data_IF_882590659576
#
_entry.id   IF_882590659576
#
_cell.length_a   1.000
_cell.length_b   1.000
_cell.length_c   1.000
_cell.angle_alpha   90.00
_cell.angle_beta   90.00
_cell.angle_gamma   90.00
#
_symmetry.space_group_name_H-M   'P 1'
#
loop_
_entity.id
_entity.type
_entity.pdbx_description
1 polymer ?
#
# COMPACT_ATOMS: atom_id res chain seq x y z
N UNK A 1 7.33 4.58 -22.70
CA UNK A 1 7.84 3.93 -21.55
C UNK A 1 7.61 5.36 -20.13
N UNK A 2 6.52 5.26 -19.51
CA UNK A 2 6.08 6.11 -18.64
C UNK A 2 6.67 6.02 -16.89
N UNK A 3 7.81 5.58 -16.33
CA UNK A 3 7.98 5.36 -14.63
C UNK A 3 7.11 5.63 -14.23
N UNK A 4 7.00 4.53 -12.80
CA UNK A 4 6.08 5.23 -11.75
C UNK A 4 7.00 7.00 -11.01
N UNK A 5 6.60 6.99 -10.35
CA UNK A 5 7.70 8.66 -9.47
C UNK A 5 7.64 8.07 -8.31
N UNK A 6 8.84 7.42 -8.13
CA UNK A 6 9.40 7.61 -6.57
C UNK A 6 9.89 8.84 -6.33
N UNK A 7 9.36 9.94 -4.31
CA UNK A 7 9.48 10.74 -4.57
C UNK A 7 10.45 10.76 -3.57
N UNK A 8 11.55 11.51 -3.56
CA UNK A 8 13.11 11.47 -2.79
C UNK A 8 13.20 12.84 -2.19
N UNK A 9 13.19 13.00 -0.82
CA UNK A 9 12.72 14.05 -0.22
C UNK A 9 14.54 14.37 0.75
N UNK A 10 15.71 13.96 0.49
CA UNK A 10 16.58 14.49 1.18
C UNK A 10 18.19 14.20 0.38
N UNK A 11 19.12 14.81 0.18
CA UNK A 11 20.39 14.68 0.27
C UNK A 11 20.61 14.92 1.54
N UNK A 12 21.64 13.89 2.72
CA UNK A 12 22.08 13.99 3.46
C UNK A 12 22.71 12.28 3.82
N UNK A 13 24.35 12.65 3.66
CA UNK A 13 24.99 11.12 4.37
C UNK A 13 24.64 10.92 5.61
N UNK A 14 24.38 9.79 6.22
CA UNK A 14 24.44 9.06 7.32
C UNK A 14 24.27 7.73 7.03
N UNK A 15 26.07 6.88 7.04
CA UNK A 15 25.90 5.69 6.70
C UNK A 15 25.60 4.99 8.34
N UNK A 16 24.65 4.16 8.69
CA UNK A 16 24.82 3.28 9.67
C UNK A 16 24.16 1.89 9.56
N UNK A 17 24.86 0.85 8.99
CA UNK A 17 24.41 -0.61 8.87
C UNK A 17 23.29 -0.80 10.11
N UNK A 18 21.59 -0.94 9.45
CA UNK A 18 20.63 -1.18 10.53
C UNK A 18 19.68 -2.29 9.83
N UNK A 19 19.42 -3.23 10.70
CA UNK A 19 18.18 -4.01 9.86
C UNK A 19 16.81 -2.88 10.26
N UNK A 20 16.96 -2.27 9.85
CA UNK A 20 15.84 -1.26 9.52
C UNK A 20 15.07 -1.70 8.59
N UNK A 21 14.00 -2.64 9.17
CA UNK A 21 12.48 -2.95 8.16
C UNK A 21 12.09 -1.86 7.58
N UNK A 22 12.00 -1.87 6.06
CA UNK A 22 11.70 -0.98 5.10
C UNK A 22 9.96 -0.26 5.38
N UNK A 23 9.69 0.64 5.26
CA UNK A 23 8.34 1.27 5.37
C UNK A 23 7.88 1.79 3.98
N UNK A 24 6.97 1.50 3.31
CA UNK A 24 6.76 1.79 2.11
C UNK A 24 5.27 2.61 2.10
N UNK A 25 4.78 3.92 1.70
CA UNK A 25 3.65 4.34 1.42
C UNK A 25 3.37 4.50 -0.12
N UNK A 26 1.77 3.64 -0.67
CA UNK A 26 1.23 3.93 -1.88
C UNK A 26 0.15 4.74 -1.34
N UNK A 27 0.22 5.71 -2.58
CA UNK A 27 -0.70 6.87 -2.51
C UNK A 27 -1.46 6.58 -3.72
N UNK A 28 -3.01 6.49 -3.57
CA UNK A 28 -4.17 6.80 -4.49
C UNK A 28 -3.96 8.26 -5.06
N UNK A 29 -3.65 8.33 -6.36
CA UNK A 29 -3.91 9.45 -7.13
C UNK A 29 -4.80 10.57 -7.38
N UNK A 30 -5.82 9.80 -7.04
CA UNK A 30 -7.20 10.25 -6.99
C UNK A 30 -7.51 11.58 -5.65
N UNK A 31 -6.48 11.29 -4.25
CA UNK A 31 -6.20 11.81 -3.24
C UNK A 31 -6.17 13.37 -2.91
N UNK A 32 -7.13 14.46 -3.07
CA UNK A 32 -6.59 15.79 -3.40
C UNK A 32 -5.14 16.36 -2.52
N UNK A 33 -4.64 17.44 -2.90
CA UNK A 33 -3.73 17.63 -1.86
C UNK A 33 -2.04 16.63 -1.83
N UNK A 34 -2.34 15.90 -2.37
CA UNK A 34 -0.86 14.97 -2.05
C UNK A 34 0.22 15.38 -1.82
N UNK A 35 0.41 16.57 -2.34
CA UNK A 35 1.64 17.16 -1.45
C UNK A 35 1.76 17.59 -0.04
N UNK A 36 0.73 17.85 0.57
CA UNK A 36 0.45 18.15 1.74
C UNK A 36 0.76 16.72 2.47
N UNK A 37 -0.02 15.67 2.06
CA UNK A 37 0.01 14.17 2.52
C UNK A 37 1.81 13.97 2.57
N UNK A 38 2.39 13.86 1.60
CA UNK A 38 3.82 14.04 1.07
C UNK A 38 4.62 14.84 2.29
N UNK A 39 4.39 15.57 2.98
CA UNK A 39 4.54 16.48 3.66
C UNK A 39 4.67 15.81 5.17
N UNK A 40 3.92 15.58 5.24
CA UNK A 40 3.49 14.70 6.68
C UNK A 40 3.80 12.98 6.76
N UNK A 41 4.30 12.65 5.78
CA UNK A 41 5.61 11.30 5.92
C UNK A 41 6.51 11.23 6.31
N UNK A 42 7.12 10.47 6.87
CA UNK A 42 8.56 10.49 7.52
C UNK A 42 9.19 10.57 6.42
N UNK A 43 10.55 10.80 6.41
CA UNK A 43 11.62 10.84 5.84
C UNK A 43 12.20 9.56 5.20
N UNK A 44 12.37 8.14 5.91
CA UNK A 44 12.73 7.45 5.96
C UNK A 44 11.65 5.85 5.48
N UNK A 45 10.57 6.67 4.89
CA UNK A 45 9.40 5.97 4.19
C UNK A 45 9.12 6.10 2.87
N UNK A 46 9.95 5.09 2.14
CA UNK A 46 9.59 4.87 1.23
C UNK A 46 8.22 5.48 -0.04
N UNK A 47 7.95 6.05 -0.59
CA UNK A 47 6.71 6.66 -1.05
C UNK A 47 6.30 6.29 -2.54
N UNK A 48 5.34 6.24 -2.92
CA UNK A 48 5.12 5.87 -4.30
C UNK A 48 3.48 6.78 -4.50
N UNK A 49 3.26 6.94 -6.04
CA UNK A 49 2.23 7.26 -6.11
C UNK A 49 1.71 6.75 -7.19
N UNK A 50 0.21 6.38 -7.22
CA UNK A 50 0.17 4.99 -8.12
C UNK A 50 -0.47 6.18 -9.35
N UNK A 51 -0.44 4.97 -10.46
CA UNK A 51 -1.08 5.58 -11.62
C UNK A 51 -2.64 5.18 -11.88
N UNK A 52 -3.48 6.61 -12.58
CA UNK A 52 -4.79 6.41 -12.41
C UNK A 52 -5.64 5.23 -13.21
N UNK A 53 -5.60 4.32 -13.44
CA UNK A 53 -5.28 3.16 -14.45
C UNK A 53 -5.93 1.84 -13.47
N UNK A 54 -6.56 1.34 -14.22
CA UNK A 54 -7.83 -0.08 -13.44
C UNK A 54 -6.54 -1.18 -13.13
N UNK A 55 -5.73 -1.58 -12.55
CA UNK A 55 -4.56 -2.07 -12.10
C UNK A 55 -3.99 -1.80 -10.80
N UNK A 56 -4.46 -0.97 -10.27
CA UNK A 56 -4.18 -1.03 -8.74
C UNK A 56 -3.43 -1.71 -7.74
N UNK A 57 -3.67 -3.20 -8.06
CA UNK A 57 -3.41 -4.23 -7.08
C UNK A 57 -2.08 -4.25 -7.82
N UNK A 58 -2.21 -4.46 -9.16
CA UNK A 58 -0.87 -4.91 -9.97
C UNK A 58 0.29 -3.98 -9.95
N UNK A 59 -0.04 -2.82 -9.77
CA UNK A 59 0.83 -1.73 -9.76
C UNK A 59 1.65 -1.81 -8.28
N UNK A 60 1.19 -2.29 -7.15
CA UNK A 60 1.51 -2.48 -6.15
C UNK A 60 2.27 -3.53 -6.11
N UNK A 61 1.93 -4.49 -6.55
CA UNK A 61 2.82 -5.86 -6.51
C UNK A 61 4.01 -5.90 -7.12
N UNK A 62 3.83 -5.05 -8.48
CA UNK A 62 5.09 -4.80 -9.51
C UNK A 62 6.49 -3.73 -8.17
N UNK A 63 5.79 -2.51 -7.66
CA UNK A 63 6.30 -1.80 -6.50
C UNK A 63 6.81 -2.72 -5.56
N UNK A 64 6.18 -3.41 -4.23
CA UNK A 64 6.47 -4.47 -3.77
C UNK A 64 7.53 -5.35 -4.41
N UNK A 65 7.18 -6.11 -5.70
CA UNK A 65 8.71 -6.77 -6.08
C UNK A 65 10.15 -6.67 -6.11
N UNK A 66 10.29 -4.86 -6.12
CA UNK A 66 11.39 -4.83 -5.73
C UNK A 66 12.12 -4.52 -4.47
N UNK A 67 11.34 -4.86 -3.56
CA UNK A 67 11.31 -4.43 -1.86
C UNK A 67 11.49 -5.88 -0.98
N UNK A 68 12.22 -5.81 -0.27
CA UNK A 68 12.16 -6.97 0.76
C UNK A 68 12.00 -6.82 1.83
N UNK A 69 11.62 -7.33 3.14
CA UNK A 69 12.03 -6.81 4.72
C UNK A 69 10.78 -5.56 4.90
N UNK A 70 9.98 -5.70 3.81
CA UNK A 70 8.92 -4.44 4.47
C UNK A 70 8.21 -4.76 5.90
N UNK A 71 8.15 -4.03 6.99
CA UNK A 71 7.58 -3.87 8.07
C UNK A 71 5.91 -3.17 8.36
N UNK A 72 6.22 -2.31 7.41
CA UNK A 72 5.07 -1.69 6.98
C UNK A 72 4.34 -1.58 5.42
N UNK A 73 3.32 -1.79 4.98
CA UNK A 73 2.80 -1.24 4.21
C UNK A 73 1.46 -0.29 4.10
N UNK A 74 1.65 1.00 4.30
CA UNK A 74 0.35 2.06 4.26
C UNK A 74 0.09 2.60 3.21
N UNK A 75 -1.18 2.22 3.08
CA UNK A 75 -2.27 2.77 1.64
C UNK A 75 -3.16 3.66 2.05
N UNK A 76 -2.85 4.95 1.39
CA UNK A 76 -3.52 6.18 1.61
C UNK A 76 -4.45 6.28 0.38
N UNK A 77 -5.90 6.37 0.52
CA UNK A 77 -7.12 6.26 -0.18
C UNK A 77 -8.20 6.47 -0.02
N UNK A 78 -9.26 6.90 -0.93
CA UNK A 78 -10.76 6.78 -0.69
C UNK A 78 -11.25 5.30 -0.30
N UNK A 79 -12.23 5.34 0.21
CA UNK A 79 -12.91 3.95 0.63
C UNK A 79 -14.69 4.07 1.38
N UNK A 80 -14.97 2.99 1.76
CA UNK A 80 -16.32 2.91 2.19
C UNK A 80 -16.19 1.20 2.80
N UNK A 81 -17.64 1.01 3.78
CA UNK A 81 -17.56 0.05 4.30
C UNK A 81 -17.32 -1.86 3.41
N UNK A 82 -16.14 -1.87 3.63
CA UNK A 82 -15.50 -3.02 2.69
C UNK A 82 -15.04 -2.91 1.54
N UNK A 83 -14.85 -1.47 0.91
CA UNK A 83 -14.27 -1.36 0.05
C UNK A 83 -13.33 -0.16 -0.03
N UNK A 84 -11.98 -0.63 -0.67
CA UNK A 84 -10.75 0.59 -1.03
C UNK A 84 -11.10 0.54 -2.33
N UNK A 85 -10.48 2.11 -2.77
CA UNK A 85 -10.76 2.66 -3.68
C UNK A 85 -9.48 3.07 -4.01
N UNK A 86 -8.58 2.22 -5.10
CA UNK A 86 -7.35 3.31 -5.97
C UNK A 86 -7.16 3.48 -7.09
N UNK A 87 -7.37 4.71 -7.46
CA UNK A 87 -7.56 4.75 -8.73
C UNK A 87 -9.18 4.83 -8.91
N UNK A 88 -8.67 3.83 -10.23
CA UNK A 88 -10.18 3.19 -10.60
C UNK A 88 -10.03 1.60 -10.98
N UNK A 89 -9.40 1.10 -9.64
CA UNK A 89 -9.36 -0.10 -9.28
C UNK A 89 -10.26 -0.08 -7.61
N UNK A 90 -11.26 -0.78 -7.71
CA UNK A 90 -12.00 -1.03 -6.52
C UNK A 90 -11.60 -2.34 -5.67
N UNK A 91 -11.40 -2.40 -5.17
CA UNK A 91 -11.12 -3.55 -4.16
C UNK A 91 -11.82 -3.70 -2.95
N UNK A 92 -12.98 -5.37 -3.02
CA UNK A 92 -14.18 -5.28 -2.01
C UNK A 92 -13.89 -6.86 -1.73
N UNK A 93 -14.83 -7.21 -1.11
CA UNK A 93 -15.12 -8.54 -0.12
C UNK A 93 -15.45 -9.69 -1.88
N UNK A 94 -15.99 -9.38 -3.11
CA UNK A 94 -16.99 -9.87 -4.06
C UNK A 94 -15.91 -10.18 -4.99
N UNK A 95 -14.63 -9.08 -5.14
CA UNK A 95 -13.40 -8.90 -6.22
C UNK A 95 -11.68 -9.49 -5.59
N UNK A 96 -11.79 -9.43 -4.08
CA UNK A 96 -10.59 -9.48 -3.72
C UNK A 96 -9.74 -10.90 -3.84
N UNK A 97 -10.52 -12.13 -3.78
CA UNK A 97 -10.17 -13.06 -4.80
C UNK A 97 -9.90 -13.63 -6.43
N UNK A 98 -10.22 -12.33 -7.17
CA UNK A 98 -9.12 -12.23 -8.08
C UNK A 98 -8.34 -11.72 -8.44
N UNK A 99 -7.84 -10.96 -7.28
CA UNK A 99 -6.17 -10.48 -7.06
C UNK A 99 -5.69 -11.58 -5.89
N UNK A 100 -6.27 -12.80 -6.15
CA UNK A 100 -5.51 -13.49 -4.86
C UNK A 100 -3.41 -13.68 -5.00
N UNK A 101 -3.32 -13.54 -6.01
CA UNK A 101 -1.96 -14.24 -7.35
C UNK A 101 -1.15 -12.69 -6.67
N UNK A 102 -1.44 -11.30 -6.88
CA UNK A 102 -1.06 -10.30 -6.98
C UNK A 102 -0.87 -10.06 -5.17
N UNK A 103 -1.96 -10.60 -4.40
CA UNK A 103 -1.95 -10.22 -2.86
C UNK A 103 -1.33 -11.17 -2.24
N UNK A 104 -0.84 -12.10 -2.77
CA UNK A 104 0.15 -13.69 -2.51
C UNK A 104 1.28 -13.13 -2.64
N UNK A 105 1.87 -12.29 -3.67
CA UNK A 105 2.88 -12.02 -4.18
C UNK A 105 3.56 -10.49 -3.22
N UNK A 106 2.80 -9.49 -2.81
CA UNK A 106 2.82 -8.82 -1.94
C UNK A 106 3.51 -9.46 -0.85
N UNK A 107 3.07 -10.68 -0.02
CA UNK A 107 3.38 -11.29 1.09
C UNK A 107 5.41 -11.61 1.20
N UNK A 108 5.51 -12.20 -0.77
CA UNK A 108 6.48 -12.20 -0.68
C UNK A 108 7.86 -10.92 -0.32
N UNK A 109 7.37 -9.53 -0.26
CA UNK A 109 7.83 -8.70 0.28
C UNK A 109 7.89 -8.22 1.89
N UNK A 110 6.97 -9.03 2.18
CA UNK A 110 6.79 -8.34 3.68
C UNK A 110 7.35 -9.22 4.83
N UNK A 111 7.64 -8.32 6.07
CA UNK A 111 8.34 -9.74 7.08
C UNK A 111 7.04 -10.57 7.24
N UNK A 112 7.07 -11.30 8.22
CA UNK A 112 6.41 -12.19 9.36
C UNK A 112 5.72 -11.22 9.97
N UNK A 113 5.88 -10.17 10.29
CA UNK A 113 5.49 -9.34 12.05
C UNK A 113 4.67 -8.11 10.59
N UNK A 114 4.83 -8.00 9.28
CA UNK A 114 4.24 -6.84 8.77
C UNK A 114 2.95 -6.53 9.12
N UNK A 115 2.95 -5.21 8.84
CA UNK A 115 1.76 -4.25 9.19
C UNK A 115 1.05 -3.54 7.85
N UNK A 116 -0.20 -4.30 7.47
CA UNK A 116 -0.72 -3.08 6.24
C UNK A 116 -1.82 -2.54 6.78
N UNK A 117 -1.26 -0.82 6.79
CA UNK A 117 -2.54 -0.31 7.05
C UNK A 117 -3.07 0.80 6.18
N UNK A 118 -3.97 0.52 6.44
CA UNK A 118 -5.38 1.10 5.45
C UNK A 118 -5.80 2.75 5.71
N UNK A 119 -5.48 3.65 5.28
CA UNK A 119 -5.88 5.43 5.47
C UNK A 119 -7.04 5.44 4.46
N UNK A 120 -8.33 5.56 5.27
CA UNK A 120 -9.67 5.49 3.97
C UNK A 120 -10.48 5.83 4.78
N UNK A 121 -11.82 6.58 4.30
CA UNK A 121 -13.02 6.21 5.03
C UNK A 121 -13.63 5.26 5.54
N UNK A 122 -14.31 4.49 6.68
CA UNK A 122 -15.07 3.41 6.82
C UNK A 122 -14.35 2.16 6.12
N UNK A 123 -13.43 2.07 6.07
CA UNK A 123 -12.93 0.56 4.85
C UNK A 123 -13.47 -0.62 6.00
N UNK A 124 -12.93 -0.28 7.32
CA UNK A 124 -13.11 -1.31 8.14
C UNK A 124 -14.50 -1.48 9.24
N UNK A 125 -15.37 -0.67 8.69
CA UNK A 125 -16.82 -0.15 9.38
C UNK A 125 -17.43 -1.38 9.19
N UNK A 126 -18.11 -2.06 10.12
CA UNK A 126 -19.02 -3.12 10.05
C UNK A 126 -18.68 -4.36 9.23
N UNK A 127 -19.55 -5.22 9.37
CA UNK A 127 -19.31 -6.59 8.97
C UNK A 127 -18.70 -6.85 7.70
N UNK A 128 -19.23 -5.89 7.12
CA UNK A 128 -18.27 -6.06 5.64
C UNK A 128 -17.01 -5.37 5.39
N UNK A 129 -16.88 -4.69 6.62
CA UNK A 129 -14.94 -4.22 6.81
C UNK A 129 -14.26 -5.06 6.96
N UNK A 130 -14.93 -5.90 8.17
CA UNK A 130 -14.36 -6.68 9.02
C UNK A 130 -13.80 -8.08 7.89
N UNK A 131 -14.98 -8.31 6.94
CA UNK A 131 -14.31 -9.37 6.04
C UNK A 131 -13.59 -9.26 5.24
N UNK A 132 -13.82 -7.76 4.64
CA UNK A 132 -12.29 -7.35 4.02
C UNK A 132 -10.68 -7.78 5.01
N UNK A 133 -10.66 -6.95 5.41
CA UNK A 133 -9.62 -7.34 6.48
C UNK A 133 -9.64 -8.27 6.52
N UNK A 134 -10.25 -9.40 6.98
CA UNK A 134 -10.00 -11.08 7.03
C UNK A 134 -9.30 -11.30 6.25
N UNK A 135 -9.77 -11.09 5.09
CA UNK A 135 -9.68 -11.94 3.49
C UNK A 135 -8.15 -11.20 3.00
N UNK A 136 -7.81 -10.07 3.34
CA UNK A 136 -6.21 -9.27 3.19
C UNK A 136 -5.36 -9.94 4.29
N UNK A 137 -5.38 -10.27 5.54
CA UNK A 137 -4.95 -11.03 6.38
C UNK A 137 -4.71 -12.19 5.69
N UNK A 138 -5.59 -13.16 5.16
CA UNK A 138 -5.40 -14.44 5.13
C UNK A 138 -4.27 -14.70 3.58
N UNK A 139 -4.72 -13.59 2.73
CA UNK A 139 -4.12 -13.57 1.08
C UNK A 139 -2.35 -12.97 1.43
N UNK A 140 -2.51 -12.12 2.49
CA UNK A 140 -0.93 -11.26 2.51
C UNK A 140 0.16 -12.08 3.90
N UNK A 141 -0.86 -12.49 4.79
CA UNK A 141 -0.12 -12.91 6.26
C UNK A 141 0.58 -11.36 6.88
N UNK A 142 -0.30 -10.44 6.20
CA UNK A 142 -0.19 -9.33 7.17
C UNK A 142 -1.01 -8.46 8.31
N UNK A 143 -0.36 -8.08 9.80
CA UNK A 143 -1.37 -7.50 10.17
C UNK A 143 -2.32 -6.69 9.81
#
# INVERSE_FOLDING_TARGET
MNTLTKFNKNNLFVDFNSDRSTEIAIIDPTIPECDRILNGIKTDTETYILKNQPDAIEQIAKILAKHTEIAALHIISHGSPGTLYLGKTELNNSNIENYKQQLQQWRKALTTNASIILYGCEIAAGNTGNQLLIKLHQLTGAK
#
